data_IF_609334315063
#
_entry.id   IF_609334315063
#
_cell.length_a   1.000
_cell.length_b   1.000
_cell.length_c   1.000
_cell.angle_alpha   90.00
_cell.angle_beta   90.00
_cell.angle_gamma   90.00
#
_symmetry.space_group_name_H-M   'P 1'
#
loop_
_entity.id
_entity.type
_entity.pdbx_description
1 polymer ?
#
# COMPACT_ATOMS: atom_id res chain seq x y z
N UNK A 1 15.89 -3.85 -0.52
CA UNK A 1 15.04 -2.74 -1.29
C UNK A 1 14.43 -2.82 -0.87
N UNK A 2 13.10 -2.25 -0.44
CA UNK A 2 11.77 -2.51 -0.48
C UNK A 2 10.85 -0.89 -0.38
N UNK A 3 9.75 -0.83 -0.85
CA UNK A 3 9.26 -0.17 -1.19
C UNK A 3 7.74 -0.02 -0.66
N UNK A 4 6.92 0.60 -0.10
CA UNK A 4 5.71 1.20 0.50
C UNK A 4 4.88 2.39 -0.36
N UNK A 5 3.99 1.63 -0.73
CA UNK A 5 2.80 2.42 -1.49
C UNK A 5 1.19 2.01 -0.60
N UNK A 6 0.15 3.18 -1.04
CA UNK A 6 -1.16 2.81 -0.42
C UNK A 6 -1.94 2.99 -1.97
N UNK A 7 -3.10 2.17 -1.94
CA UNK A 7 -3.73 2.33 -3.05
C UNK A 7 -5.22 1.92 -2.35
N UNK A 8 -6.15 3.06 -2.32
CA UNK A 8 -7.46 2.56 -2.37
C UNK A 8 -8.41 2.39 -3.42
N UNK A 9 -9.28 1.09 -2.98
CA UNK A 9 -10.11 0.76 -3.90
C UNK A 9 -11.59 0.58 -3.50
N UNK A 10 -12.37 0.11 -4.35
CA UNK A 10 -13.82 -0.28 -3.44
C UNK A 10 -13.72 -1.07 -3.62
N UNK A 11 -14.77 -2.37 -2.83
CA UNK A 11 -15.16 -3.75 -2.62
C UNK A 11 -16.00 -4.33 -3.69
N UNK A 12 -16.85 -2.98 -4.79
CA UNK A 12 -17.95 -3.55 -5.57
C UNK A 12 -17.23 -3.05 -6.77
N UNK A 13 -16.19 -2.58 -6.70
CA UNK A 13 -15.47 -2.30 -8.38
C UNK A 13 -16.02 -2.99 -9.25
N UNK A 14 -16.24 -3.13 -10.36
CA UNK A 14 -16.32 -4.25 -11.49
C UNK A 14 -15.81 -3.64 -13.05
N UNK A 15 -15.46 -4.40 -13.60
CA UNK A 15 -15.03 -4.02 -14.86
C UNK A 15 -16.42 -3.73 -15.97
N UNK A 16 -16.03 -2.59 -16.08
CA UNK A 16 -17.29 -1.95 -17.35
C UNK A 16 -17.02 -2.07 -18.52
N UNK A 17 -16.04 -2.49 -19.16
CA UNK A 17 -15.57 -3.36 -20.37
C UNK A 17 -14.97 -4.58 -20.45
N UNK A 18 -15.98 -5.67 -20.92
CA UNK A 18 -15.45 -6.55 -21.44
C UNK A 18 -15.03 -6.67 -22.82
N UNK A 19 -14.79 -7.62 -22.92
CA UNK A 19 -14.55 -8.46 -24.62
C UNK A 19 -15.37 -9.85 -24.63
N UNK A 20 -15.81 -10.30 -25.95
CA UNK A 20 -15.98 -11.36 -26.16
C UNK A 20 -16.08 -11.86 -27.93
N UNK A 21 -16.35 -13.22 -28.19
CA UNK A 21 -16.27 -13.21 -29.49
C UNK A 21 -17.11 -12.57 -30.09
N UNK A 22 -16.86 -12.49 -31.82
CA UNK A 22 -17.58 -11.35 -32.41
C UNK A 22 -19.15 -12.48 -32.50
N UNK A 23 -20.12 -11.61 -32.28
CA UNK A 23 -21.61 -11.87 -32.39
C UNK A 23 -22.05 -12.16 -31.03
N UNK A 24 -21.46 -12.11 -29.83
CA UNK A 24 -21.81 -12.98 -28.54
C UNK A 24 -21.51 -11.94 -27.27
N UNK A 25 -22.68 -11.56 -26.79
CA UNK A 25 -22.49 -10.57 -25.16
C UNK A 25 -21.54 -10.84 -24.59
N UNK A 26 -21.04 -10.12 -23.43
CA UNK A 26 -19.94 -10.52 -22.74
C UNK A 26 -21.18 -10.21 -21.13
N UNK A 27 -21.20 -11.06 -20.58
CA UNK A 27 -22.00 -11.08 -19.25
C UNK A 27 -20.93 -10.80 -18.49
N UNK A 28 -21.52 -10.04 -16.83
CA UNK A 28 -20.39 -10.01 -15.86
C UNK A 28 -21.67 -9.88 -14.88
N UNK A 29 -21.47 -10.48 -13.81
CA UNK A 29 -22.33 -10.38 -12.39
C UNK A 29 -21.56 -9.19 -11.71
N UNK A 30 -22.44 -8.11 -11.54
CA UNK A 30 -22.27 -6.99 -11.00
C UNK A 30 -22.89 -6.73 -9.42
N UNK A 31 -21.81 -6.50 -8.75
CA UNK A 31 -22.52 -5.79 -7.32
C UNK A 31 -23.43 -4.30 -7.78
N UNK A 32 -24.73 -4.70 -7.11
CA UNK A 32 -25.26 -3.79 -6.94
C UNK A 32 -25.17 -1.90 -6.00
N UNK A 33 -24.56 -2.53 -5.41
CA UNK A 33 -24.02 -1.19 -4.43
C UNK A 33 -22.13 -1.43 -4.61
N UNK A 34 -21.98 -0.29 -4.35
CA UNK A 34 -20.43 0.19 -4.78
C UNK A 34 -19.63 -0.36 -3.50
N UNK A 35 -20.45 -1.02 -2.33
CA UNK A 35 -19.59 -1.36 -0.75
C UNK A 35 -18.66 -0.55 -0.49
N UNK A 36 -18.06 -0.95 0.44
CA UNK A 36 -16.67 -0.44 1.45
C UNK A 36 -15.46 0.15 0.42
N UNK A 37 -15.08 1.13 1.08
CA UNK A 37 -13.65 1.80 0.42
C UNK A 37 -12.77 0.89 1.70
N UNK A 38 -11.58 0.22 0.37
CA UNK A 38 -10.71 0.33 1.08
C UNK A 38 -9.62 0.74 1.06
N UNK A 39 -8.62 0.82 1.83
CA UNK A 39 -7.28 1.28 1.73
C UNK A 39 -6.09 -0.12 1.88
N UNK A 40 -5.30 -0.10 0.78
CA UNK A 40 -4.50 -1.13 0.62
C UNK A 40 -3.48 -1.19 1.03
N UNK A 41 -2.29 -0.88 2.33
CA UNK A 41 -1.43 -0.75 2.43
C UNK A 41 -0.27 -2.17 2.08
N UNK A 42 1.02 -1.93 1.12
CA UNK A 42 1.45 -2.58 0.52
C UNK A 42 3.05 -2.38 0.56
N UNK A 43 4.02 -3.44 1.19
CA UNK A 43 5.36 -3.46 1.35
C UNK A 43 5.93 -4.33 -0.06
N UNK A 44 6.87 -4.14 -0.92
CA UNK A 44 7.28 -4.58 -1.91
C UNK A 44 8.60 -4.66 -2.23
N UNK A 45 9.51 -5.77 -2.52
CA UNK A 45 10.83 -5.67 -2.66
C UNK A 45 11.06 -6.33 -4.45
N UNK A 46 11.86 -6.57 -4.79
CA UNK A 46 12.55 -7.21 -5.80
C UNK A 46 11.60 -8.50 -6.20
N UNK A 47 12.06 -9.50 -4.81
CA UNK A 47 11.76 -10.38 -4.37
C UNK A 47 10.31 -10.75 -4.70
N UNK A 48 9.60 -10.04 -4.34
CA UNK A 48 7.85 -10.04 -3.82
C UNK A 48 7.57 -9.19 -2.90
N UNK A 49 5.99 -9.66 -2.95
CA UNK A 49 5.26 -8.55 -1.30
C UNK A 49 5.83 -9.01 -0.31
N UNK A 50 6.46 -7.99 0.53
CA UNK A 50 6.93 -8.64 2.12
C UNK A 50 5.68 -8.16 3.46
N UNK A 51 5.48 -7.45 2.85
CA UNK A 51 3.76 -7.12 3.77
C UNK A 51 2.64 -6.54 3.07
N UNK A 52 1.43 -6.29 3.58
CA UNK A 52 0.63 -6.01 3.29
C UNK A 52 -0.69 -6.35 4.13
N UNK A 53 -1.80 -4.72 4.25
CA UNK A 53 -2.60 -5.19 5.37
C UNK A 53 -3.94 -3.94 4.03
N UNK A 54 -4.87 -4.65 4.65
CA UNK A 54 -5.98 -3.92 3.89
C UNK A 54 -6.87 -3.53 4.92
N UNK A 55 -7.41 -2.16 5.32
CA UNK A 55 -7.88 -1.39 5.75
C UNK A 55 -9.18 -0.67 5.59
N UNK A 56 -9.97 -0.99 6.11
CA UNK A 56 -11.79 0.12 6.43
C UNK A 56 -11.73 1.55 6.04
N UNK A 57 -11.83 2.45 5.43
CA UNK A 57 -12.24 3.43 4.70
C UNK A 57 -10.56 4.24 4.33
N UNK A 58 -10.24 5.38 5.01
CA UNK A 58 -9.10 6.25 4.71
C UNK A 58 -7.82 5.77 6.05
N UNK A 59 -6.98 5.77 5.17
CA UNK A 59 -5.83 5.31 6.36
C UNK A 59 -5.26 6.62 7.27
N UNK A 60 -5.27 5.91 8.54
CA UNK A 60 -4.50 7.38 9.44
C UNK A 60 -3.08 6.89 10.32
N UNK A 61 -2.52 7.65 10.76
CA UNK A 61 -1.19 7.34 11.02
C UNK A 61 -1.13 6.14 12.12
N UNK A 62 -2.21 6.07 12.59
CA UNK A 62 -2.18 4.55 13.90
C UNK A 62 -2.39 3.49 12.92
N UNK A 63 -2.99 3.19 11.78
CA UNK A 63 -3.22 2.40 11.03
C UNK A 63 -1.63 1.90 10.45
N UNK A 64 -0.81 2.95 10.19
CA UNK A 64 0.73 3.09 9.50
C UNK A 64 1.15 2.55 10.90
N UNK A 65 1.37 2.53 11.82
CA UNK A 65 2.37 1.99 12.71
C UNK A 65 2.33 0.48 13.09
N UNK A 66 0.61 0.51 12.90
CA UNK A 66 0.30 -0.67 13.06
C UNK A 66 -0.13 -1.91 11.83
N UNK A 67 1.20 -1.22 10.65
CA UNK A 67 1.39 -2.36 9.41
C UNK A 67 2.61 -2.12 9.89
N UNK A 68 3.60 -1.12 10.41
CA UNK A 68 5.12 -1.05 10.31
C UNK A 68 6.00 -2.15 11.48
N UNK A 69 4.88 -1.92 12.53
CA UNK A 69 5.52 -2.57 13.65
C UNK A 69 5.22 -4.22 13.71
N UNK A 70 4.20 -4.58 13.21
CA UNK A 70 3.67 -6.41 13.61
C UNK A 70 3.85 -6.62 12.48
N UNK A 71 3.54 -5.91 11.07
CA UNK A 71 3.73 -6.74 9.95
C UNK A 71 5.14 -6.44 8.83
N UNK A 72 5.78 -5.22 9.22
CA UNK A 72 6.54 -5.40 8.23
C UNK A 72 7.83 -5.52 8.65
N UNK A 73 8.18 -4.72 10.39
CA UNK A 73 9.40 -5.11 10.90
C UNK A 73 10.32 -6.21 10.98
N UNK A 74 9.46 -7.29 11.41
CA UNK A 74 9.98 -8.50 11.67
C UNK A 74 10.50 -9.40 10.23
N UNK A 75 10.43 -8.66 8.86
CA UNK A 75 10.42 -9.48 7.81
C UNK A 75 11.58 -8.53 7.37
N UNK A 76 11.92 -7.40 7.87
CA UNK A 76 13.17 -6.68 7.21
C UNK A 76 14.56 -7.22 7.53
N UNK A 77 15.55 -7.07 6.44
CA UNK A 77 16.70 -7.75 6.75
C UNK A 77 17.59 -6.57 7.42
N UNK A 78 18.90 -6.99 7.76
CA UNK A 78 20.10 -5.49 8.08
C UNK A 78 20.50 -5.83 6.40
N UNK A 79 20.20 -4.19 6.42
CA UNK A 79 21.19 -3.67 5.02
C UNK A 79 19.36 -3.03 4.45
N UNK A 80 18.34 -3.77 4.32
CA UNK A 80 17.58 -3.55 3.54
C UNK A 80 16.86 -1.45 4.27
N UNK A 81 16.94 -1.31 2.54
CA UNK A 81 16.35 0.13 2.11
C UNK A 81 15.30 0.55 2.32
N UNK A 82 14.47 1.09 3.19
CA UNK A 82 12.74 0.85 3.19
C UNK A 82 12.78 2.33 2.61
N UNK A 83 11.81 2.28 1.56
CA UNK A 83 11.55 3.51 0.84
C UNK A 83 9.94 3.79 0.80
N UNK A 84 9.76 5.19 0.78
CA UNK A 84 8.44 5.39 1.21
C UNK A 84 8.09 7.02 0.96
N UNK A 85 6.87 6.99 0.48
CA UNK A 85 6.73 8.60 0.27
C UNK A 85 6.38 9.62 1.46
N UNK A 86 6.73 11.17 1.29
CA UNK A 86 6.76 12.19 2.35
C UNK A 86 5.58 12.83 3.02
N UNK A 87 4.34 11.98 3.05
CA UNK A 87 3.04 11.94 3.80
C UNK A 87 3.59 12.03 5.08
N UNK A 88 2.61 13.01 5.97
CA UNK A 88 2.64 13.02 6.99
C UNK A 88 2.47 12.11 8.18
N UNK A 89 1.30 11.31 7.14
CA UNK A 89 0.67 9.59 8.31
C UNK A 89 1.99 8.63 8.08
N UNK A 90 2.93 9.00 7.22
CA UNK A 90 4.36 8.11 7.64
C UNK A 90 5.13 8.68 8.50
N UNK A 91 4.96 9.90 8.91
CA UNK A 91 6.43 10.86 9.75
C UNK A 91 5.79 10.93 11.56
N UNK A 92 4.98 9.77 11.53
CA UNK A 92 4.62 9.25 13.46
C UNK A 92 5.98 9.55 14.39
N UNK A 93 6.18 10.22 15.11
CA UNK A 93 7.10 9.66 15.91
C UNK A 93 7.31 7.95 16.13
N UNK A 94 8.81 7.91 16.17
CA UNK A 94 8.91 6.31 16.39
C UNK A 94 9.44 5.67 15.65
N UNK A 95 8.55 5.49 13.79
CA UNK A 95 8.70 4.87 12.99
C UNK A 95 9.92 4.55 12.14
N UNK A 96 10.35 5.53 12.01
CA UNK A 96 12.10 5.51 11.50
C UNK A 96 12.78 5.37 12.39
N UNK A 97 12.70 5.15 13.77
CA UNK A 97 13.81 4.77 14.58
C UNK A 97 13.57 3.50 14.93
N UNK A 98 12.26 2.87 14.92
CA UNK A 98 11.90 1.22 14.37
C UNK A 98 12.21 0.84 13.62
N UNK A 99 12.39 1.44 12.45
CA UNK A 99 12.82 0.80 11.59
C UNK A 99 14.19 0.38 11.66
N UNK A 100 15.08 1.62 11.53
CA UNK A 100 16.47 1.52 11.66
C UNK A 100 16.72 0.34 13.08
N UNK A 101 16.32 0.25 14.31
CA UNK A 101 16.63 -0.81 15.14
C UNK A 101 16.66 -2.05 15.02
N UNK A 102 15.69 -2.15 13.13
CA UNK A 102 16.34 -3.38 12.62
C UNK A 102 17.13 -3.98 12.00
N UNK A 103 18.11 -2.88 11.59
CA UNK A 103 19.77 -2.61 11.03
C UNK A 103 18.47 -1.78 9.68
N UNK A 104 18.06 -1.76 9.25
CA UNK A 104 17.40 -1.44 7.51
C UNK A 104 17.48 0.05 7.59
N UNK A 105 17.94 0.95 6.73
CA UNK A 105 17.97 2.24 7.03
C UNK A 105 15.84 2.65 6.10
N UNK A 106 15.96 3.49 6.60
CA UNK A 106 14.64 4.39 6.24
C UNK A 106 15.58 5.24 5.21
N UNK A 107 14.63 5.53 4.45
CA UNK A 107 14.84 6.53 3.16
C UNK A 107 13.77 6.94 2.71
N UNK A 108 13.15 8.62 3.29
CA UNK A 108 11.73 8.89 3.08
C UNK A 108 12.54 9.69 1.65
N UNK A 109 11.88 9.37 0.18
CA UNK A 109 11.40 10.46 -0.88
C UNK A 109 10.52 11.12 -0.56
N UNK A 110 11.32 12.38 -0.81
CA UNK A 110 10.53 14.07 -0.92
C UNK A 110 10.48 13.87 -2.63
N UNK A 111 9.29 13.36 -3.50
CA UNK A 111 8.77 13.94 -4.37
C UNK A 111 8.44 15.36 -4.52
N UNK A 112 9.36 16.01 -4.95
CA UNK A 112 9.49 17.55 -5.50
C UNK A 112 8.65 17.36 -6.95
N UNK A 113 7.38 16.91 -6.92
CA UNK A 113 7.16 17.26 -8.00
C UNK A 113 5.12 18.23 -7.55
N UNK A 114 5.82 19.65 -7.34
CA UNK A 114 5.08 20.77 -7.72
C UNK A 114 6.31 21.53 -8.99
N UNK A 115 5.98 21.55 -9.76
CA UNK A 115 5.99 22.07 -11.12
C UNK A 115 6.09 21.96 -12.56
N UNK A 116 4.99 21.45 -13.48
CA UNK A 116 4.97 21.86 -14.82
C UNK A 116 3.75 22.73 -14.95
#
# INVERSE_FOLDING_TARGET
MIFIDETAFWVGMSREIARSEKGKKAFCLRYFYKGRKMTLIGAISIEGVVAKKAIEGSMKGEDFQEFVEPDLVPKLNPGDVVVMDNLNIHKREGIEELIAESGSPSRIFTTLLTRL
#
